data_IF_101089380452
#
_entry.id   IF_101089380452
#
_cell.length_a   1.000
_cell.length_b   1.000
_cell.length_c   1.000
_cell.angle_alpha   90.00
_cell.angle_beta   90.00
_cell.angle_gamma   90.00
#
_symmetry.space_group_name_H-M   'P 1'
#
loop_
_entity.id
_entity.type
_entity.pdbx_description
1 polymer ?
#
# COMPACT_ATOMS: atom_id res chain seq x y z
N UNK A 1 -3.73 13.74 9.87
CA UNK A 1 -3.34 13.56 9.04
C UNK A 1 -4.14 12.61 8.06
N UNK A 2 -4.56 13.33 6.91
CA UNK A 2 -5.23 12.83 6.37
C UNK A 2 -4.86 11.20 5.41
N UNK A 3 -5.61 10.54 5.04
CA UNK A 3 -5.26 9.13 4.32
C UNK A 3 -6.51 8.29 3.23
N UNK A 4 -6.29 7.62 3.06
CA UNK A 4 -7.83 6.98 2.36
C UNK A 4 -8.18 6.24 2.83
N UNK A 5 -9.62 6.61 3.12
CA UNK A 5 -10.61 6.21 4.00
C UNK A 5 -11.42 5.02 3.17
N UNK A 6 -11.31 5.53 2.01
CA UNK A 6 -12.79 4.45 1.13
C UNK A 6 -12.71 2.78 0.89
N UNK A 7 -13.16 2.06 -0.49
CA UNK A 7 -13.19 0.83 -0.12
C UNK A 7 -12.18 0.34 -0.67
N UNK A 8 -10.83 -0.38 0.31
CA UNK A 8 -9.64 -0.99 0.14
C UNK A 8 -9.59 -2.32 -1.20
N UNK A 9 -10.67 -2.79 -0.94
CA UNK A 9 -10.70 -4.10 -1.68
C UNK A 9 -10.93 -3.83 -3.06
N UNK A 10 -11.73 -2.51 -3.63
CA UNK A 10 -11.43 -1.97 -4.66
C UNK A 10 -10.08 -1.59 -5.52
N UNK A 11 -9.35 -1.46 -4.54
CA UNK A 11 -7.92 -0.69 -4.99
C UNK A 11 -7.14 -2.24 -5.53
N UNK A 12 -7.35 -3.02 -4.48
CA UNK A 12 -6.82 -4.60 -4.74
C UNK A 12 -7.40 -4.82 -6.11
N UNK A 13 -8.80 -5.06 -6.11
CA UNK A 13 -8.85 -5.65 -7.55
C UNK A 13 -8.75 -4.48 -8.95
N UNK A 14 -8.29 -2.99 -8.66
CA UNK A 14 -7.86 -1.72 -9.46
C UNK A 14 -6.37 -2.37 -10.01
N UNK A 15 -5.89 -2.76 -9.05
CA UNK A 15 -4.06 -3.40 -8.94
C UNK A 15 -4.08 -4.73 -9.56
N UNK A 16 -4.72 -5.40 -9.75
CA UNK A 16 -4.68 -6.94 -10.34
C UNK A 16 -4.33 -7.71 -9.22
N UNK A 17 -3.50 -7.63 -8.04
CA UNK A 17 -3.12 -8.01 -6.94
C UNK A 17 -3.34 -8.12 -5.72
N UNK A 18 -3.30 -8.92 -4.65
CA UNK A 18 -3.70 -8.68 -3.31
C UNK A 18 -2.68 -7.71 -2.87
N UNK A 19 -3.55 -6.60 -2.21
CA UNK A 19 -2.59 -5.66 -1.46
C UNK A 19 -2.49 -6.27 -0.10
N UNK A 20 -3.22 -6.83 0.49
CA UNK A 20 -3.61 -7.18 2.25
C UNK A 20 -3.86 -6.02 3.27
N UNK A 21 -5.02 -5.34 2.37
CA UNK A 21 -5.29 -4.28 3.12
C UNK A 21 -6.11 -4.38 4.36
N UNK A 22 -6.88 -5.58 4.33
CA UNK A 22 -7.72 -5.71 5.34
C UNK A 22 -7.26 -7.20 6.52
N UNK A 23 -5.70 -7.35 6.52
CA UNK A 23 -5.54 -8.02 7.73
C UNK A 23 -6.09 -9.91 7.30
N UNK A 24 -6.68 -10.57 8.13
CA UNK A 24 -7.26 -11.40 7.92
C UNK A 24 -8.32 -11.90 6.91
N UNK A 25 -9.44 -11.40 7.08
CA UNK A 25 -9.96 -11.13 5.32
C UNK A 25 -9.63 -11.25 4.34
N UNK A 26 -7.84 -10.94 3.98
CA UNK A 26 -7.71 -11.46 2.38
C UNK A 26 -6.87 -12.47 2.51
N UNK A 27 -6.91 -13.30 3.87
CA UNK A 27 -6.71 -14.70 3.46
C UNK A 27 -7.80 -15.94 3.35
N UNK A 28 -9.15 -15.29 3.88
CA UNK A 28 -10.20 -15.87 3.45
C UNK A 28 -10.36 -16.31 2.17
N UNK A 29 -11.72 -16.81 1.80
CA UNK A 29 -12.37 -17.04 0.22
C UNK A 29 -13.12 -15.63 0.27
N UNK A 30 -13.82 -15.01 1.59
CA UNK A 30 -14.41 -13.78 1.73
C UNK A 30 -13.99 -12.86 1.15
N UNK A 31 -12.04 -13.11 0.75
CA UNK A 31 -11.35 -11.49 -0.27
C UNK A 31 -11.86 -11.44 -1.65
N UNK A 32 -12.57 -10.20 -2.14
CA UNK A 32 -13.28 -9.45 -2.82
C UNK A 32 -12.24 -9.71 -4.21
N UNK A 33 -11.11 -9.76 -4.35
CA UNK A 33 -9.89 -10.27 -5.01
C UNK A 33 -10.38 -11.71 -5.66
N UNK A 34 -10.10 -12.36 -4.92
CA UNK A 34 -10.52 -14.18 -4.83
C UNK A 34 -12.22 -13.99 -5.96
N UNK A 35 -12.88 -13.46 -5.15
CA UNK A 35 -14.10 -13.97 -6.14
C UNK A 35 -14.27 -13.09 -7.20
N UNK A 36 -13.85 -11.78 -6.89
CA UNK A 36 -13.60 -11.23 -8.67
C UNK A 36 -12.64 -10.91 -8.95
N UNK A 37 -11.83 -11.36 -9.89
CA UNK A 37 -10.24 -11.10 -10.41
C UNK A 37 -10.52 -9.86 -11.37
N UNK A 38 -10.85 -8.73 -11.35
CA UNK A 38 -11.08 -8.02 -12.53
C UNK A 38 -11.34 -6.80 -11.89
N UNK A 39 -11.12 -5.48 -13.10
CA UNK A 39 -10.95 -4.09 -12.22
C UNK A 39 -12.46 -3.97 -11.71
N UNK A 40 -12.85 -2.92 -10.81
CA UNK A 40 -13.81 -2.30 -10.90
C UNK A 40 -14.51 -1.48 -11.39
N UNK A 41 -15.57 -1.29 -11.67
CA UNK A 41 -16.48 -0.27 -12.40
C UNK A 41 -17.28 -1.35 -13.52
N UNK A 42 -18.19 -0.36 -14.08
CA UNK A 42 -19.18 -1.93 -15.33
C UNK A 42 -18.23 -1.62 -16.52
N UNK A 43 -17.49 -1.71 -17.04
CA UNK A 43 -16.36 -1.78 -17.90
C UNK A 43 -14.69 -2.82 -16.94
N UNK A 44 -15.43 -3.15 -15.83
CA UNK A 44 -14.34 -3.75 -15.38
C UNK A 44 -13.91 -4.75 -15.62
N UNK A 45 -14.79 -5.73 -16.22
CA UNK A 45 -14.51 -7.21 -17.27
C UNK A 45 -13.48 -7.05 -18.87
N UNK A 46 -13.78 -5.86 -18.88
CA UNK A 46 -12.98 -5.30 -20.53
C UNK A 46 -11.81 -5.62 -20.17
N UNK A 47 -10.83 -5.99 -21.13
CA UNK A 47 -9.59 -6.26 -21.83
C UNK A 47 -8.78 -4.44 -22.00
N UNK A 48 -7.80 -3.87 -21.00
CA UNK A 48 -7.36 -2.61 -21.55
C UNK A 48 -5.85 -2.77 -21.31
N UNK A 49 -5.82 -2.67 -22.85
CA UNK A 49 -3.93 -2.36 -23.08
C UNK A 49 -3.67 -0.90 -22.67
N UNK A 50 -2.44 -1.43 -21.57
CA UNK A 50 -1.52 -0.20 -21.17
C UNK A 50 -0.57 0.32 -22.12
N UNK A 51 -0.60 1.45 -21.41
CA UNK A 51 0.63 2.48 -21.97
C UNK A 51 1.60 2.13 -21.57
N UNK A 52 2.95 2.68 -21.73
CA UNK A 52 4.28 2.46 -20.97
C UNK A 52 4.19 3.29 -20.04
N UNK A 53 3.35 4.39 -20.12
CA UNK A 53 3.11 5.27 -18.98
C UNK A 53 2.28 4.81 -18.02
N UNK A 54 0.64 4.42 -18.61
CA UNK A 54 0.34 3.69 -17.49
C UNK A 54 0.44 2.36 -16.82
N UNK A 55 1.52 1.65 -17.40
CA UNK A 55 2.62 0.72 -16.54
C UNK A 55 2.98 1.13 -15.53
N UNK A 56 3.78 2.29 -15.74
CA UNK A 56 4.76 2.59 -15.05
C UNK A 56 4.09 3.36 -13.29
N UNK A 57 2.59 3.96 -14.29
CA UNK A 57 1.58 4.56 -12.81
C UNK A 57 1.00 3.45 -12.44
N UNK A 58 1.18 2.31 -12.77
CA UNK A 58 0.15 1.22 -11.69
C UNK A 58 1.10 0.86 -10.99
N UNK A 59 2.34 0.41 -11.51
CA UNK A 59 3.40 0.00 -10.72
C UNK A 59 3.34 1.14 -9.29
N UNK A 60 3.92 2.59 -9.64
CA UNK A 60 4.06 3.34 -8.45
C UNK A 60 2.55 3.40 -7.63
N UNK A 61 1.54 3.45 -8.23
CA UNK A 61 -0.48 3.26 -7.54
C UNK A 61 0.07 1.70 -6.82
N UNK A 62 0.40 0.33 -6.73
CA UNK A 62 0.84 -0.54 -6.26
C UNK A 62 1.41 -0.08 -4.84
N UNK A 63 2.75 0.30 -5.45
CA UNK A 63 3.65 0.63 -4.28
C UNK A 63 2.99 1.39 -2.57
N UNK A 64 2.77 2.31 -3.65
CA UNK A 64 1.95 3.91 -2.86
C UNK A 64 0.71 3.03 -1.97
N UNK A 65 -0.37 2.55 -2.58
CA UNK A 65 -1.21 1.54 -1.52
C UNK A 65 -0.63 0.67 -0.74
N UNK A 66 0.50 -0.39 -1.12
CA UNK A 66 0.69 -0.78 -0.07
C UNK A 66 0.95 -0.81 1.30
N UNK A 67 1.46 0.64 0.98
CA UNK A 67 2.40 0.97 2.36
C UNK A 67 1.42 2.47 2.75
N UNK A 68 0.20 2.61 2.01
CA UNK A 68 -0.77 3.34 2.22
C UNK A 68 -0.47 4.67 2.67
N UNK A 69 0.16 5.47 1.50
CA UNK A 69 0.83 6.46 1.93
C UNK A 69 0.21 7.61 0.62
N UNK A 70 -0.05 8.87 1.15
CA UNK A 70 -0.32 9.59 0.52
C UNK A 70 0.65 9.93 -1.27
N UNK A 71 -0.02 10.19 -2.19
CA UNK A 71 1.24 10.67 -3.32
C UNK A 71 1.91 11.94 -3.17
N UNK A 72 2.05 13.25 -2.30
CA UNK A 72 2.81 14.29 -1.52
C UNK A 72 4.07 13.42 -0.68
N UNK A 73 3.70 12.66 0.33
CA UNK A 73 4.73 12.22 0.75
C UNK A 73 5.33 10.79 0.43
N UNK A 74 5.13 10.07 -0.86
CA UNK A 74 5.95 9.03 -1.38
C UNK A 74 6.57 9.63 -2.62
N UNK A 75 6.34 10.97 -3.41
CA UNK A 75 7.26 11.46 -3.91
C UNK A 75 8.25 12.21 -3.46
N UNK A 76 7.97 12.51 -1.73
CA UNK A 76 9.20 12.72 -0.68
C UNK A 76 10.45 11.92 -0.95
N UNK A 77 9.50 10.25 -0.53
CA UNK A 77 10.50 9.39 -0.01
C UNK A 77 11.72 9.06 -1.20
N UNK A 78 10.74 9.07 -2.72
CA UNK A 78 11.09 9.04 -3.72
C UNK A 78 12.76 9.93 -4.28
N UNK A 79 12.36 10.91 -3.91
CA UNK A 79 13.05 11.98 -3.94
C UNK A 79 14.41 12.12 -2.75
N UNK A 80 14.29 11.25 -1.56
CA UNK A 80 15.18 11.33 -0.34
C UNK A 80 16.08 9.86 -0.87
N UNK A 81 15.27 9.08 -2.08
CA UNK A 81 15.55 7.53 -2.16
C UNK A 81 16.75 8.06 -3.14
N UNK A 82 16.59 8.61 -3.75
CA UNK A 82 17.15 9.00 -5.60
C UNK A 82 18.39 9.92 -4.97
N UNK A 83 18.67 10.51 -4.08
CA UNK A 83 20.03 11.42 -3.24
C UNK A 83 20.52 10.71 -2.52
N UNK A 84 20.22 9.22 -2.15
CA UNK A 84 21.00 8.16 -1.41
C UNK A 84 21.95 7.93 -2.29
N UNK A 85 23.39 7.14 -1.95
CA UNK A 85 24.06 6.18 -2.64
C UNK A 85 23.71 4.71 -2.91
N UNK A 86 23.65 4.28 -3.93
CA UNK A 86 23.38 2.73 -4.16
C UNK A 86 21.78 2.94 -5.12
N UNK A 87 20.72 1.78 -5.39
CA UNK A 87 20.01 1.40 -6.11
C UNK A 87 18.81 2.31 -5.54
N UNK A 88 17.92 3.45 -6.22
CA UNK A 88 17.34 3.89 -5.96
C UNK A 88 16.40 3.07 -5.58
N UNK A 89 15.90 2.45 -6.36
CA UNK A 89 14.53 1.25 -6.01
C UNK A 89 14.83 0.58 -4.29
N UNK A 90 16.07 -0.22 -4.27
CA UNK A 90 15.91 -0.55 -2.76
C UNK A 90 15.86 0.65 -1.74
N UNK A 91 16.72 1.50 -1.55
CA UNK A 91 16.58 2.33 -0.94
C UNK A 91 15.32 3.23 -0.73
N UNK A 92 14.38 3.64 -1.69
CA UNK A 92 12.46 3.38 -1.88
C UNK A 92 12.05 2.37 -0.88
N UNK A 93 12.53 1.41 -1.07
CA UNK A 93 11.68 0.47 -0.51
C UNK A 93 12.17 0.15 1.35
N UNK A 94 13.60 0.31 1.44
CA UNK A 94 13.68 0.63 2.71
C UNK A 94 13.52 1.74 3.41
N UNK A 95 12.94 2.47 2.66
CA UNK A 95 12.47 3.79 3.49
C UNK A 95 11.20 3.66 3.68
N UNK A 96 10.56 2.76 3.02
CA UNK A 96 9.25 2.49 3.31
C UNK A 96 8.81 1.52 4.22
N UNK A 97 9.58 0.67 4.29
CA UNK A 97 9.63 -0.39 5.58
C UNK A 97 10.48 -0.16 6.76
N UNK A 98 11.62 1.00 6.52
CA UNK A 98 11.66 1.51 8.03
C UNK A 98 10.78 2.76 9.01
N UNK A 99 9.34 2.74 8.14
CA UNK A 99 8.40 3.77 8.92
C UNK A 99 8.01 3.05 9.95
N UNK A 100 7.45 3.49 11.04
CA UNK A 100 6.72 3.19 12.15
C UNK A 100 5.49 2.11 12.46
N UNK A 101 4.41 2.65 11.64
CA UNK A 101 3.54 2.07 11.18
C UNK A 101 3.60 0.60 10.47
N UNK A 102 4.86 0.61 9.53
CA UNK A 102 5.17 -0.28 8.63
C UNK A 102 5.26 -1.34 9.60
N UNK A 103 7.11 -1.29 10.68
CA UNK A 103 7.58 -1.95 11.58
C UNK A 103 6.22 -2.09 12.17
N UNK A 104 5.29 -1.65 12.71
CA UNK A 104 4.50 -2.31 14.04
C UNK A 104 3.59 -3.23 13.27
N UNK A 105 2.92 -2.84 11.67
CA UNK A 105 2.80 -3.87 11.23
C UNK A 105 3.38 -5.42 10.85
N UNK A 106 4.47 -5.48 10.57
CA UNK A 106 5.90 -6.15 10.32
C UNK A 106 6.40 -7.14 11.66
N UNK A 107 6.03 -6.38 12.62
CA UNK A 107 6.15 -7.41 13.80
C UNK A 107 4.87 -7.85 14.73
N UNK A 108 3.76 -7.89 13.49
CA UNK A 108 2.31 -9.05 14.31
C UNK A 108 1.26 -8.41 15.10
N UNK A 109 1.76 -6.74 15.34
CA UNK A 109 1.16 -6.29 16.60
C UNK A 109 -0.38 -5.98 16.26
N UNK A 110 -0.02 -5.91 14.91
CA UNK A 110 -1.52 -5.61 13.82
C UNK A 110 -1.73 -5.99 12.75
N UNK A 111 -3.38 -6.17 12.50
CA UNK A 111 -3.58 -7.17 11.29
C UNK A 111 -3.47 -6.18 10.12
N UNK A 112 -3.46 -5.04 10.42
CA UNK A 112 -3.29 -4.29 8.85
C UNK A 112 -2.37 -2.67 9.26
N UNK A 113 -1.87 -2.53 8.24
CA UNK A 113 -1.35 -1.31 8.14
C UNK A 113 -1.71 -0.10 8.88
N UNK A 114 -3.24 0.27 8.36
CA UNK A 114 -4.16 1.08 8.44
C UNK A 114 -4.22 1.04 10.08
N UNK A 115 -4.34 0.05 10.43
CA UNK A 115 -4.86 -0.02 12.20
C UNK A 115 -3.47 0.12 13.26
N UNK A 116 -2.41 -0.35 12.74
CA UNK A 116 -1.18 0.31 12.93
C UNK A 116 -0.80 1.84 13.13
N UNK A 117 -1.10 2.47 11.80
CA UNK A 117 -1.07 3.61 12.22
C UNK A 117 -2.13 4.66 13.38
N UNK A 118 -3.48 3.65 13.49
CA UNK A 118 -3.92 4.32 14.65
C UNK A 118 -3.86 3.91 15.88
N UNK A 119 -3.01 2.93 15.83
CA UNK A 119 -2.88 2.59 17.48
C UNK A 119 -1.18 3.33 17.53
N UNK A 120 -0.54 3.65 16.81
CA UNK A 120 0.66 4.71 17.11
C UNK A 120 0.26 6.13 16.95
N UNK A 121 -1.15 6.71 16.39
CA UNK A 121 -1.71 7.86 16.65
C UNK A 121 -2.48 7.89 18.13
N UNK A 122 -2.81 7.04 18.61
CA UNK A 122 -3.53 6.84 19.67
C UNK A 122 -2.50 6.63 20.90
N UNK A 123 -1.26 6.75 20.57
CA UNK A 123 -0.39 6.64 22.07
C UNK A 123 0.22 5.09 22.26
N UNK A 124 -0.32 4.24 21.80
CA UNK A 124 -0.35 2.84 22.09
C UNK A 124 1.34 1.81 21.93
N UNK A 125 2.19 3.09 21.50
CA UNK A 125 3.52 2.52 21.20
C UNK A 125 4.52 3.59 21.84
N UNK A 126 5.50 3.56 22.46
CA UNK A 126 6.77 4.49 22.76
C UNK A 126 8.03 3.73 22.26
N UNK A 127 9.05 4.86 21.56
CA UNK A 127 10.31 4.41 20.99
C UNK A 127 11.27 4.97 21.73
N UNK A 128 12.22 3.65 22.48
CA UNK A 128 13.00 3.58 23.65
C UNK A 128 12.52 5.04 24.41
N UNK A 129 11.83 4.62 25.29
CA UNK A 129 10.96 5.11 26.26
C UNK A 129 9.81 6.07 26.35
#
# INVERSE_FOLDING_TARGET
MARYTGPRCRQCRRENMKLFLKGERCFTDSCAFDRRQYAPGQHGQGRAKFSPYGEQLREKQKVKRMYGVLEKQFRTYYHKASQKKGVTGENLIATLESRLDNMVFRLGFCGSRNEARQLIKHGHFRING
#
